data_IF_657825756574
#
_entry.id   IF_657825756574
#
_cell.length_a   1.000
_cell.length_b   1.000
_cell.length_c   1.000
_cell.angle_alpha   90.00
_cell.angle_beta   90.00
_cell.angle_gamma   90.00
#
_symmetry.space_group_name_H-M   'P 1'
#
loop_
_entity.id
_entity.type
_entity.pdbx_description
1 polymer ?
#
# COMPACT_ATOMS: atom_id res chain seq x y z
N UNK A 1 -8.40 -34.36 4.69
CA UNK A 1 -9.25 -33.96 5.34
C UNK A 1 -10.27 -33.10 5.03
N UNK A 2 -11.62 -32.92 5.15
CA UNK A 2 -12.31 -31.96 4.79
C UNK A 2 -11.89 -30.70 5.44
N UNK A 3 -12.24 -29.35 4.89
CA UNK A 3 -11.81 -27.88 5.70
C UNK A 3 -12.62 -28.06 6.16
N UNK A 4 -13.93 -27.43 5.87
CA UNK A 4 -15.47 -27.18 6.83
C UNK A 4 -15.51 -28.24 7.40
N UNK A 5 -15.89 -29.23 7.80
CA UNK A 5 -15.90 -30.24 8.84
C UNK A 5 -14.91 -30.34 9.77
N UNK A 6 -13.61 -29.92 9.38
CA UNK A 6 -13.01 -29.83 10.67
C UNK A 6 -12.24 -28.84 10.85
N UNK A 7 -12.98 -27.25 10.77
CA UNK A 7 -12.47 -26.29 11.38
C UNK A 7 -11.80 -25.95 12.74
N UNK A 8 -12.22 -26.19 13.57
CA UNK A 8 -11.67 -26.39 14.55
C UNK A 8 -10.27 -27.00 14.89
N UNK A 9 -10.23 -28.14 14.27
CA UNK A 9 -8.79 -28.71 13.95
C UNK A 9 -7.88 -27.58 13.07
N UNK A 10 -8.36 -27.14 11.86
CA UNK A 10 -7.60 -26.35 11.11
C UNK A 10 -7.59 -24.73 12.10
N UNK A 11 -7.97 -24.57 13.12
CA UNK A 11 -7.99 -23.24 14.08
C UNK A 11 -7.20 -23.34 14.56
N UNK A 12 -7.13 -24.86 15.71
CA UNK A 12 -5.98 -25.30 16.66
C UNK A 12 -4.88 -25.47 15.46
N UNK A 13 -4.81 -25.89 14.82
CA UNK A 13 -3.26 -26.27 14.26
C UNK A 13 -2.68 -24.75 13.65
N UNK A 14 -3.08 -24.10 13.37
CA UNK A 14 -3.46 -22.39 12.57
C UNK A 14 -2.57 -21.44 13.45
N UNK A 15 -3.14 -21.53 14.28
CA UNK A 15 -2.53 -20.79 15.96
C UNK A 15 -1.91 -21.28 16.55
N UNK A 16 -1.45 -22.56 16.50
CA UNK A 16 -0.21 -23.20 17.48
C UNK A 16 0.93 -22.73 16.72
N UNK A 17 1.04 -22.29 15.24
CA UNK A 17 1.92 -22.44 14.03
C UNK A 17 2.37 -20.68 14.43
N UNK A 18 1.14 -20.15 14.54
CA UNK A 18 1.28 -18.62 14.80
C UNK A 18 2.15 -18.32 16.00
N UNK A 19 1.53 -18.63 17.12
CA UNK A 19 2.33 -18.35 18.46
C UNK A 19 3.87 -18.61 18.53
N UNK A 20 4.14 -19.17 17.75
CA UNK A 20 5.81 -19.46 17.65
C UNK A 20 6.46 -19.00 15.79
N UNK A 21 5.57 -18.58 15.07
CA UNK A 21 6.29 -18.53 13.84
C UNK A 21 6.16 -17.00 13.22
N UNK A 22 5.03 -16.27 14.17
CA UNK A 22 4.87 -14.80 13.68
C UNK A 22 6.12 -14.06 14.01
N UNK A 23 6.24 -12.83 12.97
CA UNK A 23 7.48 -11.79 12.51
C UNK A 23 7.26 -11.01 13.88
N UNK A 24 7.99 -10.52 14.61
CA UNK A 24 8.28 -9.94 15.73
C UNK A 24 7.90 -8.49 15.09
N UNK A 25 6.80 -7.64 14.89
CA UNK A 25 6.62 -6.40 14.21
C UNK A 25 5.62 -5.42 15.53
N UNK A 26 6.58 -4.45 15.08
CA UNK A 26 6.54 -3.23 16.78
C UNK A 26 4.68 -3.23 16.63
N UNK A 27 3.80 -2.97 16.05
CA UNK A 27 2.30 -3.19 16.36
C UNK A 27 2.05 -4.29 17.07
N UNK A 28 2.40 -5.54 16.52
CA UNK A 28 2.36 -7.02 17.45
C UNK A 28 2.74 -6.68 18.76
N UNK A 29 3.99 -6.46 18.81
CA UNK A 29 4.80 -5.93 20.53
C UNK A 29 4.13 -5.25 21.42
N UNK A 30 3.34 -4.01 20.91
CA UNK A 30 2.94 -2.92 21.50
C UNK A 30 1.36 -2.91 20.98
N UNK A 31 0.53 -3.74 20.54
CA UNK A 31 -0.88 -3.40 20.07
C UNK A 31 -1.73 -2.03 20.86
N UNK A 32 -2.40 -1.48 19.87
CA UNK A 32 -3.27 -0.02 20.22
C UNK A 32 -4.35 -0.44 18.94
N UNK A 33 -5.25 0.27 19.04
CA UNK A 33 -6.63 0.59 18.20
C UNK A 33 -5.46 1.30 17.21
N UNK A 34 -4.81 2.82 17.52
CA UNK A 34 -3.63 3.52 16.55
C UNK A 34 -2.64 2.49 15.54
N UNK A 35 -2.07 2.26 16.49
CA UNK A 35 -1.31 1.21 15.62
C UNK A 35 -1.81 0.48 14.84
N UNK A 36 -2.13 -0.30 15.01
CA UNK A 36 -3.41 -1.07 13.87
C UNK A 36 -3.95 -0.32 12.69
N UNK A 37 -4.69 0.89 12.73
CA UNK A 37 -5.08 1.38 11.97
C UNK A 37 -3.77 1.76 10.76
N UNK A 38 -2.43 2.93 11.60
CA UNK A 38 -1.79 3.04 10.95
C UNK A 38 -1.17 1.98 10.61
N UNK A 39 -0.72 0.92 10.99
CA UNK A 39 -0.05 -0.14 10.16
C UNK A 39 -0.54 -1.03 8.79
N UNK A 40 -1.75 -1.03 9.25
CA UNK A 40 -2.76 -1.30 7.88
C UNK A 40 -2.51 -0.57 6.84
N UNK A 41 -3.30 0.68 6.97
CA UNK A 41 -3.17 1.52 5.72
C UNK A 41 -1.75 1.81 5.56
N UNK A 42 -0.26 1.68 6.26
CA UNK A 42 0.88 1.64 5.67
C UNK A 42 1.12 0.70 4.53
N UNK A 43 0.65 -0.51 5.23
CA UNK A 43 0.92 -2.15 4.78
C UNK A 43 0.40 -2.11 3.22
N UNK A 44 -0.97 -1.49 2.78
CA UNK A 44 -1.20 -1.13 1.60
C UNK A 44 -0.84 -1.68 0.20
N UNK A 45 -0.10 -2.10 -0.23
CA UNK A 45 0.47 -1.96 -1.65
C UNK A 45 2.28 -1.82 -1.07
N UNK A 46 2.48 -2.10 0.02
CA UNK A 46 3.64 -1.71 1.00
C UNK A 46 4.38 -3.01 1.38
N UNK A 47 5.25 -3.20 1.26
CA UNK A 47 6.08 -4.40 1.80
C UNK A 47 6.57 -3.94 2.75
N UNK A 48 6.40 -5.09 4.13
CA UNK A 48 6.83 -4.64 5.28
C UNK A 48 7.89 -4.43 5.71
N UNK A 49 9.19 -5.18 4.79
CA UNK A 49 10.52 -4.45 4.93
C UNK A 49 11.02 -2.94 4.42
N UNK A 50 9.79 -2.06 3.83
CA UNK A 50 10.12 -1.15 3.20
C UNK A 50 9.18 -0.13 4.19
N UNK A 51 8.10 -0.43 4.66
CA UNK A 51 7.22 0.23 5.88
C UNK A 51 8.12 0.55 7.09
N UNK A 52 8.20 -0.25 8.19
CA UNK A 52 9.00 -0.51 9.21
C UNK A 52 9.62 0.62 9.70
N UNK A 53 10.50 0.99 8.54
CA UNK A 53 10.93 3.25 9.13
C UNK A 53 10.33 3.69 9.28
N UNK A 54 9.37 3.49 8.25
CA UNK A 54 8.06 4.65 7.96
C UNK A 54 7.35 4.72 9.38
N UNK A 55 6.99 3.24 9.94
CA UNK A 55 6.13 3.36 11.06
C UNK A 55 6.83 3.72 12.26
N UNK A 56 7.86 3.25 12.31
CA UNK A 56 9.08 3.80 13.85
C UNK A 56 9.19 5.52 13.56
N UNK A 57 9.04 5.86 12.57
CA UNK A 57 9.48 7.65 12.56
C UNK A 57 8.07 8.03 12.77
N UNK A 58 6.99 7.32 12.12
CA UNK A 58 5.44 8.11 12.05
C UNK A 58 5.56 7.82 13.87
N UNK A 59 5.41 6.66 14.48
CA UNK A 59 4.82 6.74 15.79
C UNK A 59 5.43 7.72 16.88
N UNK A 60 6.88 7.80 16.27
CA UNK A 60 7.85 9.31 17.11
C UNK A 60 7.06 11.00 17.19
N UNK A 61 6.89 10.75 16.03
CA UNK A 61 5.86 12.28 15.44
C UNK A 61 4.58 12.22 15.89
N UNK A 62 3.99 11.40 15.42
CA UNK A 62 2.48 11.34 15.60
C UNK A 62 2.56 10.04 16.49
N UNK A 63 2.23 9.79 17.81
CA UNK A 63 2.03 8.99 18.43
C UNK A 63 0.17 8.31 18.76
N UNK A 64 -0.52 9.27 18.51
CA UNK A 64 -1.84 8.94 18.84
C UNK A 64 -2.97 9.88 17.81
N UNK A 65 -4.26 9.59 17.84
CA UNK A 65 -5.11 10.13 16.91
C UNK A 65 -4.91 11.56 16.76
N UNK A 66 -5.11 12.00 18.42
CA UNK A 66 -5.00 13.91 18.12
C UNK A 66 -3.78 14.00 17.79
N UNK A 67 -2.68 13.80 18.11
CA UNK A 67 -1.07 14.46 18.13
C UNK A 67 -1.89 14.29 16.03
N UNK A 68 -1.72 13.51 15.20
CA UNK A 68 -1.90 13.01 13.86
C UNK A 68 -3.37 14.23 13.78
N UNK A 69 -3.92 14.39 14.02
CA UNK A 69 -5.49 15.07 14.12
C UNK A 69 -5.28 16.70 13.76
N UNK A 70 -4.52 17.49 14.81
CA UNK A 70 -3.82 18.69 14.69
C UNK A 70 -2.55 19.13 14.15
N UNK A 71 -1.74 18.03 13.63
CA UNK A 71 -0.67 18.35 12.45
C UNK A 71 -1.07 19.24 11.41
N UNK A 72 -0.07 19.98 11.02
CA UNK A 72 -0.05 20.40 9.75
C UNK A 72 -0.12 19.26 8.34
N UNK A 73 -0.76 19.78 7.32
CA UNK A 73 -1.15 18.55 6.74
C UNK A 73 0.06 18.17 5.63
N UNK A 74 1.07 19.21 5.50
CA UNK A 74 1.90 18.90 5.13
C UNK A 74 3.35 18.17 5.98
N UNK A 75 3.10 18.36 7.32
CA UNK A 75 4.48 17.48 7.99
C UNK A 75 3.84 15.79 7.56
N UNK A 76 2.59 15.31 7.52
CA UNK A 76 1.77 14.63 8.03
C UNK A 76 2.54 13.91 6.55
N UNK A 77 2.31 14.15 5.58
CA UNK A 77 3.20 14.13 4.08
C UNK A 77 4.47 13.91 3.91
N UNK A 78 5.13 14.53 4.84
CA UNK A 78 6.63 14.80 4.80
C UNK A 78 7.10 13.84 5.49
N UNK A 79 6.09 12.85 6.18
CA UNK A 79 6.88 12.07 7.16
C UNK A 79 6.16 10.75 6.27
N UNK A 80 5.25 10.55 5.39
CA UNK A 80 4.73 10.05 4.69
C UNK A 80 5.96 9.79 3.58
N UNK A 81 6.60 10.50 2.88
CA UNK A 81 7.58 10.68 1.64
C UNK A 81 8.20 9.29 1.58
N UNK A 82 8.30 8.87 0.44
CA UNK A 82 8.69 7.66 -0.20
C UNK A 82 8.49 6.36 0.46
N UNK A 83 6.87 6.30 1.03
CA UNK A 83 6.05 5.08 0.99
C UNK A 83 4.59 5.27 -0.75
N UNK A 84 5.09 6.12 -1.00
CA UNK A 84 3.79 6.12 -2.12
C UNK A 84 2.58 6.13 -2.01
N UNK A 85 1.48 6.54 -2.84
CA UNK A 85 0.59 6.27 -2.84
C UNK A 85 -0.06 7.32 -1.79
N UNK A 86 0.12 8.37 -1.91
CA UNK A 86 -0.25 9.80 -1.13
C UNK A 86 -1.44 10.11 -0.25
N UNK A 87 -2.50 9.44 -1.38
CA UNK A 87 -3.75 9.37 -0.60
C UNK A 87 -4.17 8.54 0.64
N UNK A 88 -3.49 7.40 0.97
CA UNK A 88 -3.36 6.76 2.34
C UNK A 88 -3.10 8.00 3.47
N UNK A 89 -1.96 8.59 3.11
CA UNK A 89 -1.71 9.32 4.07
C UNK A 89 -2.77 10.38 4.17
N UNK A 90 -3.10 11.15 3.22
CA UNK A 90 -4.21 12.13 3.16
C UNK A 90 -5.60 11.59 4.22
N UNK A 91 -5.89 10.52 3.82
CA UNK A 91 -6.98 9.68 4.33
C UNK A 91 -6.86 9.34 5.85
N UNK A 92 -5.54 9.05 6.39
CA UNK A 92 -5.39 8.60 7.58
C UNK A 92 -5.23 9.82 8.49
N UNK A 93 -5.20 11.14 7.70
CA UNK A 93 -5.02 12.38 8.37
C UNK A 93 -6.38 12.89 8.79
N UNK A 94 -7.34 12.54 7.72
CA UNK A 94 -8.66 12.96 7.91
C UNK A 94 -9.14 12.16 8.42
N UNK A 95 -8.90 10.87 8.41
CA UNK A 95 -9.33 9.76 9.58
C UNK A 95 -9.08 10.32 11.60
N UNK A 96 -8.04 10.69 11.21
CA UNK A 96 -7.59 11.22 12.23
C UNK A 96 -8.31 12.53 12.73
N UNK A 97 -8.99 13.38 12.48
CA UNK A 97 -9.36 14.49 12.54
C UNK A 97 -11.24 14.02 13.14
N UNK A 98 -11.21 13.29 11.62
CA UNK A 98 -12.93 12.68 12.30
C UNK A 98 -13.29 11.69 13.39
N UNK A 99 -12.43 10.73 13.53
CA UNK A 99 -12.29 9.78 14.89
C UNK A 99 -12.33 10.45 16.07
N UNK A 100 -11.60 11.35 16.11
CA UNK A 100 -11.26 12.34 17.70
C UNK A 100 -12.28 13.21 17.54
N UNK A 101 -13.39 13.71 16.57
CA UNK A 101 -14.25 14.84 16.95
C UNK A 101 -15.96 13.62 16.57
N UNK A 102 -15.10 12.13 16.59
CA UNK A 102 -16.58 11.51 16.90
C UNK A 102 -16.93 11.25 18.50
N UNK A 103 -18.24 11.00 18.74
CA UNK A 103 -18.51 10.60 20.06
C UNK A 103 -19.84 10.13 19.67
N UNK A 104 -20.20 8.61 20.00
CA UNK A 104 -19.36 7.37 20.27
C UNK A 104 -18.58 7.45 19.16
N UNK A 105 -16.95 6.47 19.60
CA UNK A 105 -16.50 6.15 18.60
C UNK A 105 -16.84 4.89 18.18
N UNK A 106 -16.13 4.86 16.79
CA UNK A 106 -17.07 3.42 15.79
C UNK A 106 -16.53 2.32 16.43
N UNK A 107 -17.61 1.96 16.20
CA UNK A 107 -17.48 0.31 17.16
C UNK A 107 -17.68 -1.07 16.13
N UNK A 108 -18.05 -0.62 14.96
CA UNK A 108 -18.12 -1.70 14.46
C UNK A 108 -18.12 -1.84 13.36
N UNK A 109 -17.78 -2.79 12.39
CA UNK A 109 -17.09 -2.97 10.97
C UNK A 109 -17.94 -2.03 10.09
N UNK A 110 -18.92 -1.40 10.10
CA UNK A 110 -19.82 -0.57 8.94
C UNK A 110 -19.75 0.66 9.44
N UNK A 111 -19.28 0.95 10.92
CA UNK A 111 -18.93 2.45 11.53
C UNK A 111 -17.47 2.56 10.45
N UNK A 112 -16.73 1.90 11.09
CA UNK A 112 -15.38 2.32 10.72
C UNK A 112 -14.97 2.53 8.94
N UNK A 113 -16.03 1.76 7.91
CA UNK A 113 -16.48 1.51 6.59
C UNK A 113 -16.47 3.23 6.27
N UNK A 114 -17.01 3.93 7.48
CA UNK A 114 -17.67 5.19 6.71
C UNK A 114 -16.56 6.42 7.17
N UNK A 115 -15.09 5.67 7.29
CA UNK A 115 -14.17 6.58 8.05
C UNK A 115 -13.05 6.90 6.66
N UNK A 116 -12.62 7.96 6.30
CA UNK A 116 -11.68 8.14 4.97
C UNK A 116 -10.52 6.90 5.34
N UNK A 117 -10.60 6.44 3.67
CA UNK A 117 -9.33 5.65 3.73
C UNK A 117 -9.92 3.96 3.83
N UNK A 118 -10.86 3.94 4.90
CA UNK A 118 -11.27 2.31 5.31
C UNK A 118 -12.36 1.77 4.39
N UNK A 119 -11.76 0.29 3.86
CA UNK A 119 -12.23 -0.51 3.06
C UNK A 119 -12.70 -1.74 3.84
N UNK A 120 -13.74 -2.46 3.14
CA UNK A 120 -13.87 -3.73 3.72
C UNK A 120 -12.97 -4.62 4.69
N UNK A 121 -11.88 -4.42 4.11
CA UNK A 121 -10.20 -5.09 4.20
C UNK A 121 -10.27 -4.33 5.78
N UNK A 122 -9.79 -3.49 5.67
CA UNK A 122 -8.98 -2.73 6.37
C UNK A 122 -9.93 -2.05 7.73
N UNK A 123 -11.43 -2.10 8.01
CA UNK A 123 -12.21 -1.91 8.89
C UNK A 123 -12.47 -3.48 9.61
N UNK A 124 -12.99 -4.71 8.88
CA UNK A 124 -12.23 -5.92 9.27
C UNK A 124 -11.20 -6.39 10.27
N UNK A 125 -10.14 -5.61 9.34
CA UNK A 125 -8.38 -5.73 10.49
C UNK A 125 -8.92 -5.10 11.69
N UNK A 126 -9.06 -3.84 11.60
CA UNK A 126 -9.57 -2.55 13.03
C UNK A 126 -10.19 -3.57 13.75
N UNK A 127 -11.55 -4.19 13.61
CA UNK A 127 -12.86 -4.89 14.02
C UNK A 127 -12.02 -6.00 14.66
N UNK A 128 -11.45 -6.60 14.05
CA UNK A 128 -10.98 -7.75 14.56
C UNK A 128 -9.75 -8.20 15.42
N UNK A 129 -8.77 -7.19 15.37
CA UNK A 129 -7.15 -7.55 15.98
C UNK A 129 -7.64 -5.83 16.73
N UNK A 130 -7.82 -5.09 16.62
CA UNK A 130 -8.39 -4.55 17.82
C UNK A 130 -9.53 -4.08 18.69
N UNK A 131 -9.92 -4.66 18.41
CA UNK A 131 -11.47 -4.24 19.33
C UNK A 131 -11.97 -5.93 19.47
N UNK A 132 -11.19 -6.98 18.89
CA UNK A 132 -11.31 -8.28 19.23
C UNK A 132 -13.31 -9.15 18.90
N UNK A 133 -13.65 -7.90 18.12
CA UNK A 133 -14.89 -8.71 16.95
C UNK A 133 -14.67 -9.66 16.06
N UNK A 134 -15.93 -10.50 16.05
CA UNK A 134 -15.76 -11.14 15.06
C UNK A 134 -15.73 -10.73 13.24
N UNK A 135 -14.83 -10.46 12.60
CA UNK A 135 -14.75 -10.06 11.38
C UNK A 135 -13.89 -11.20 10.37
N UNK A 136 -13.91 -11.90 8.98
CA UNK A 136 -13.06 -12.15 8.53
C UNK A 136 -12.33 -10.72 8.00
N UNK A 137 -10.95 -11.36 7.75
CA UNK A 137 -9.62 -10.33 7.22
C UNK A 137 -9.85 -11.25 5.68
N UNK A 138 -9.92 -10.44 4.26
CA UNK A 138 -9.62 -11.10 3.16
C UNK A 138 -9.13 -10.25 2.09
N UNK A 139 -7.36 -10.34 2.04
CA UNK A 139 -6.65 -9.80 1.67
C UNK A 139 -6.52 -10.69 0.28
N UNK A 140 -5.50 -10.55 -0.61
CA UNK A 140 -4.31 -10.89 -1.77
C UNK A 140 -4.05 -12.34 -1.34
N UNK A 141 -3.31 -12.65 -0.41
CA UNK A 141 -2.79 -13.81 0.46
C UNK A 141 -4.00 -14.52 1.24
N UNK A 142 -4.87 -13.82 1.67
CA UNK A 142 -5.86 -15.18 2.10
C UNK A 142 -6.38 -15.58 1.07
N UNK A 143 -6.93 -14.75 0.05
CA UNK A 143 -7.70 -15.39 -1.54
C UNK A 143 -6.63 -16.86 -1.75
N UNK A 144 -5.60 -16.51 -1.66
CA UNK A 144 -5.04 -17.69 -2.24
C UNK A 144 -4.58 -18.52 -1.39
N UNK A 145 -4.93 -18.37 -0.09
CA UNK A 145 -4.60 -19.38 0.97
C UNK A 145 -6.07 -20.10 0.65
N UNK A 146 -7.04 -19.58 0.60
CA UNK A 146 -8.66 -20.38 0.43
C UNK A 146 -8.50 -21.19 -0.81
N UNK A 147 -8.08 -20.28 -1.80
CA UNK A 147 -8.16 -20.75 -3.21
C UNK A 147 -7.45 -22.43 -3.53
N UNK A 148 -6.14 -22.47 -2.62
CA UNK A 148 -5.38 -23.32 -2.71
C UNK A 148 -5.90 -24.52 -1.67
N UNK A 149 -6.54 -24.33 -0.33
CA UNK A 149 -6.95 -24.80 0.39
C UNK A 149 -8.44 -26.00 -0.59
N UNK A 150 -8.86 -24.88 -0.81
CA UNK A 150 -10.60 -25.53 -1.29
C UNK A 150 -10.15 -26.21 -3.09
N UNK A 151 -9.09 -25.74 -3.48
CA UNK A 151 -8.70 -26.41 -4.98
C UNK A 151 -9.97 -25.66 -5.94
N UNK A 152 -10.14 -23.88 -5.70
CA UNK A 152 -11.05 -23.38 -6.42
C UNK A 152 -10.13 -22.68 -7.84
N UNK A 153 -10.78 -23.48 -8.60
CA UNK A 153 -10.23 -22.93 -10.34
C UNK A 153 -10.88 -22.25 -10.91
N UNK A 154 -11.66 -21.46 -10.47
CA UNK A 154 -12.14 -20.60 -10.80
C UNK A 154 -11.58 -19.40 -11.66
N UNK A 155 -11.70 -18.38 -12.57
CA UNK A 155 -11.01 -16.95 -13.21
C UNK A 155 -11.67 -15.70 -12.94
N UNK A 156 -10.90 -15.42 -11.82
CA UNK A 156 -12.00 -13.97 -11.26
C UNK A 156 -11.00 -12.96 -12.60
N UNK A 157 -12.14 -11.93 -12.71
CA UNK A 157 -12.01 -11.02 -13.57
C UNK A 157 -10.83 -9.87 -12.77
N UNK A 158 -10.94 -9.92 -11.55
CA UNK A 158 -10.05 -9.08 -10.57
C UNK A 158 -9.69 -9.52 -9.41
N UNK A 159 -9.09 -8.69 -8.54
CA UNK A 159 -9.12 -9.39 -7.11
C UNK A 159 -10.20 -8.71 -6.09
N UNK A 160 -10.81 -7.63 -6.80
CA UNK A 160 -12.29 -7.44 -5.88
C UNK A 160 -13.24 -8.85 -6.16
N UNK A 161 -13.14 -9.49 -7.18
CA UNK A 161 -14.37 -10.36 -7.48
C UNK A 161 -13.72 -11.47 -6.58
N UNK A 162 -12.91 -12.11 -6.99
CA UNK A 162 -11.91 -13.09 -5.77
C UNK A 162 -12.08 -12.81 -4.27
N UNK A 163 -11.92 -11.39 -3.75
CA UNK A 163 -11.86 -10.79 -1.86
C UNK A 163 -13.84 -11.41 -2.25
N UNK A 164 -14.50 -10.94 -2.99
CA UNK A 164 -16.15 -11.27 -2.67
C UNK A 164 -16.55 -12.64 -2.43
N UNK A 165 -16.06 -13.13 -3.97
CA UNK A 165 -16.20 -14.69 -3.72
C UNK A 165 -15.94 -15.33 -2.39
N UNK A 166 -14.69 -15.20 -1.78
CA UNK A 166 -13.98 -16.08 -0.76
C UNK A 166 -14.49 -15.01 0.58
N UNK A 167 -14.68 -14.10 1.23
CA UNK A 167 -15.30 -13.45 2.49
C UNK A 167 -16.24 -14.66 2.92
N UNK A 168 -17.38 -15.13 2.39
CA UNK A 168 -18.30 -15.92 3.22
C UNK A 168 -17.23 -17.18 3.55
N UNK A 169 -16.31 -17.88 2.87
CA UNK A 169 -15.69 -19.03 3.75
C UNK A 169 -14.77 -18.81 4.59
N UNK A 170 -13.66 -17.32 4.22
CA UNK A 170 -13.58 -16.41 5.39
C UNK A 170 -14.22 -16.48 6.82
N UNK A 171 -15.26 -16.38 6.42
CA UNK A 171 -15.77 -15.68 7.79
C UNK A 171 -16.06 -17.30 8.52
N UNK A 172 -16.70 -18.34 7.50
CA UNK A 172 -16.82 -19.57 7.82
C UNK A 172 -15.75 -20.43 9.05
N UNK A 173 -14.29 -20.37 8.56
CA UNK A 173 -13.44 -20.57 8.94
C UNK A 173 -12.83 -19.61 10.07
N UNK A 174 -12.97 -18.28 10.78
CA UNK A 174 -13.02 -17.57 11.47
C UNK A 174 -13.33 -18.06 13.01
N UNK A 175 -11.88 -17.86 13.52
CA UNK A 175 -11.91 -18.39 15.06
C UNK A 175 -12.64 -17.18 15.89
N UNK A 176 -13.73 -17.44 16.22
CA UNK A 176 -14.69 -16.10 16.94
C UNK A 176 -14.32 -15.82 18.43
N UNK A 177 -13.60 -16.88 18.75
CA UNK A 177 -12.98 -16.59 20.05
C UNK A 177 -11.82 -15.44 20.23
N UNK A 178 -11.06 -15.83 18.74
CA UNK A 178 -9.55 -14.93 19.07
C UNK A 178 -9.30 -14.73 17.39
N UNK A 179 -10.12 -13.64 16.92
CA UNK A 179 -10.69 -13.35 15.22
C UNK A 179 -9.70 -12.50 15.26
N UNK A 180 -8.66 -11.68 15.82
CA UNK A 180 -7.68 -10.72 15.62
C UNK A 180 -6.64 -11.84 15.16
N UNK A 181 -5.90 -12.80 16.24
CA UNK A 181 -4.98 -13.58 15.74
C UNK A 181 -5.08 -14.52 15.06
N UNK A 182 -6.68 -14.90 14.41
CA UNK A 182 -6.85 -15.80 13.50
C UNK A 182 -6.26 -15.71 12.17
N UNK A 183 -6.99 -14.14 12.00
CA UNK A 183 -6.62 -13.47 10.76
C UNK A 183 -5.02 -12.73 10.66
N UNK A 184 -4.38 -12.53 11.69
CA UNK A 184 -3.04 -12.49 11.87
C UNK A 184 -2.65 -13.60 11.12
N UNK A 185 -2.61 -14.74 11.78
CA UNK A 185 -2.20 -16.46 11.44
C UNK A 185 -2.28 -16.44 9.97
N UNK A 186 -3.49 -16.17 9.41
CA UNK A 186 -3.93 -15.96 7.97
C UNK A 186 -2.70 -15.37 7.07
N UNK A 187 -2.46 -14.37 7.57
CA UNK A 187 -2.15 -13.07 6.83
C UNK A 187 -0.91 -13.45 7.03
N UNK A 188 0.01 -13.91 8.06
CA UNK A 188 1.77 -14.25 8.08
C UNK A 188 1.45 -15.76 7.11
N UNK A 189 0.89 -16.96 7.68
CA UNK A 189 1.15 -17.76 6.69
C UNK A 189 1.18 -17.50 4.68
N UNK A 190 0.46 -16.61 4.39
CA UNK A 190 0.37 -15.79 2.95
C UNK A 190 1.79 -15.39 3.14
N UNK A 191 2.29 -14.66 4.06
CA UNK A 191 3.46 -13.83 3.84
C UNK A 191 4.90 -14.58 3.75
N UNK A 192 5.00 -15.66 4.63
CA UNK A 192 5.86 -16.34 5.22
C UNK A 192 5.72 -18.15 4.11
N UNK A 193 4.78 -18.39 4.65
CA UNK A 193 4.43 -20.15 3.91
C UNK A 193 4.30 -20.39 2.23
N UNK A 194 2.26 -19.94 2.46
CA UNK A 194 2.14 -20.03 1.48
C UNK A 194 2.27 -18.78 0.20
N UNK A 195 3.57 -18.61 -0.30
CA UNK A 195 3.98 -17.89 -0.94
C UNK A 195 3.39 -17.76 -2.17
N UNK A 196 3.11 -16.77 -3.33
CA UNK A 196 2.60 -16.49 -4.57
C UNK A 196 3.38 -17.23 -5.59
N UNK A 197 4.71 -17.45 -5.13
CA UNK A 197 5.51 -18.43 -6.21
C UNK A 197 6.43 -19.45 -5.42
N UNK A 198 6.05 -20.55 -5.32
CA UNK A 198 7.07 -21.87 -4.89
C UNK A 198 6.84 -21.67 -3.39
N UNK A 199 5.77 -21.88 -3.19
CA UNK A 199 5.12 -21.78 -1.94
C UNK A 199 5.68 -23.04 -1.08
N UNK A 200 6.07 -22.57 0.35
CA UNK A 200 6.49 -24.02 1.28
C UNK A 200 5.66 -24.97 1.62
N UNK A 201 5.12 -25.61 0.88
CA UNK A 201 4.17 -26.19 1.38
C UNK A 201 4.77 -27.86 2.32
N UNK A 202 6.18 -28.49 2.09
CA UNK A 202 6.76 -29.06 3.29
C UNK A 202 6.51 -28.14 4.58
N UNK A 203 6.74 -27.29 5.09
CA UNK A 203 6.44 -26.30 5.60
C UNK A 203 4.90 -26.03 6.64
N UNK A 204 3.96 -26.32 6.07
CA UNK A 204 2.71 -25.62 6.17
C UNK A 204 2.10 -26.42 7.27
N UNK A 205 1.38 -25.51 8.45
CA UNK A 205 0.87 -25.90 9.92
C UNK A 205 -0.17 -26.74 9.10
N UNK A 206 -1.30 -26.29 8.15
CA UNK A 206 -2.41 -27.20 6.64
C UNK A 206 -2.25 -27.49 5.83
N UNK A 207 -1.40 -28.07 5.73
CA UNK A 207 -1.29 -29.08 4.67
C UNK A 207 -2.35 -30.06 4.47
N UNK A 208 -2.61 -30.52 5.39
CA UNK A 208 -3.23 -31.84 5.47
C UNK A 208 -4.87 -31.76 4.81
N UNK A 209 -5.13 -30.14 4.94
CA UNK A 209 -6.49 -29.70 4.26
C UNK A 209 -6.06 -29.30 3.14
N UNK A 210 -5.48 -28.75 2.38
CA UNK A 210 -4.88 -28.46 1.76
C UNK A 210 -5.12 -29.46 -0.15
N UNK A 211 -6.03 -28.78 -0.69
CA UNK A 211 -6.65 -29.83 -1.87
C UNK A 211 -6.02 -29.57 -3.27
N UNK A 212 -5.56 -28.14 -3.23
CA UNK A 212 -4.02 -28.04 -4.41
C UNK A 212 -3.11 -28.58 -4.69
N UNK A 213 -2.57 -28.90 -3.35
CA UNK A 213 -1.30 -29.73 -2.50
C UNK A 213 -1.13 -31.05 -2.95
N UNK A 214 -2.75 -31.47 -2.78
CA UNK A 214 -2.87 -33.11 -3.00
C UNK A 214 -2.56 -32.71 -4.75
N UNK A 215 -3.13 -31.99 -5.16
CA UNK A 215 -3.42 -32.14 -6.84
C UNK A 215 -2.54 -31.82 -8.16
N UNK A 216 -1.24 -31.09 -7.53
CA UNK A 216 0.00 -30.27 -7.89
C UNK A 216 -0.90 -28.75 -8.56
N UNK A 217 -0.90 -28.17 -8.08
CA UNK A 217 -1.96 -27.17 -8.41
C UNK A 217 -1.82 -25.50 -7.72
N UNK A 218 -1.24 -26.00 -6.76
CA UNK A 218 -0.64 -24.78 -5.78
C UNK A 218 -0.01 -23.40 -6.56
N UNK A 219 0.56 -23.83 -7.76
CA UNK A 219 1.23 -22.92 -8.47
C UNK A 219 0.33 -21.88 -9.54
N UNK A 220 -0.78 -22.75 -9.45
CA UNK A 220 -1.63 -22.01 -10.43
C UNK A 220 -3.03 -21.37 -10.03
N UNK A 221 -3.22 -21.38 -8.84
CA UNK A 221 -4.13 -20.62 -8.19
C UNK A 221 -3.82 -19.87 -6.75
N UNK A 222 -4.54 -18.81 -6.88
CA UNK A 222 -5.83 -18.42 -7.59
C UNK A 222 -5.53 -17.53 -8.84
N UNK A 223 -6.25 -18.19 -10.01
CA UNK A 223 -6.95 -17.49 -11.47
C UNK A 223 -7.14 -15.96 -11.31
N UNK A 224 -6.33 -15.13 -11.24
CA UNK A 224 -7.02 -13.75 -11.56
C UNK A 224 -6.23 -13.15 -12.82
N UNK A 225 -7.36 -12.42 -13.41
CA UNK A 225 -7.10 -11.96 -14.93
C UNK A 225 -6.23 -10.87 -14.66
N UNK A 226 -4.98 -10.37 -15.03
CA UNK A 226 -4.65 -9.16 -15.45
C UNK A 226 -4.76 -8.52 -16.47
N UNK A 227 -5.07 -7.23 -15.81
CA UNK A 227 -4.72 -6.13 -17.01
C UNK A 227 -3.70 -6.01 -17.71
N UNK A 228 -3.58 -5.88 -18.97
CA UNK A 228 -2.26 -5.39 -19.81
C UNK A 228 -1.88 -4.59 -19.46
N UNK A 229 -0.33 -4.69 -19.79
CA UNK A 229 0.42 -3.42 -18.98
C UNK A 229 0.47 -2.74 -20.82
N UNK A 230 0.14 -1.06 -20.18
CA UNK A 230 0.04 -0.48 -21.33
C UNK A 230 1.58 0.35 -21.25
N UNK A 231 2.54 0.50 -22.19
CA UNK A 231 3.78 1.35 -22.24
C UNK A 231 3.21 2.74 -22.78
N UNK A 232 4.13 3.74 -21.46
CA UNK A 232 3.42 4.92 -22.45
C UNK A 232 4.98 5.65 -22.09
N UNK A 233 5.35 6.89 -22.82
CA UNK A 233 6.50 7.40 -23.20
C UNK A 233 6.08 8.82 -22.69
N UNK A 234 6.86 10.03 -22.44
CA UNK A 234 6.84 10.83 -21.33
C UNK A 234 8.44 11.38 -21.94
N UNK A 235 9.02 13.32 -22.70
CA UNK A 235 9.36 13.75 -22.74
C UNK A 235 9.09 15.08 -21.21
N UNK A 236 10.33 14.84 -20.58
CA UNK A 236 10.34 15.47 -19.33
C UNK A 236 11.64 17.09 -19.83
N UNK A 237 10.89 18.38 -19.13
CA UNK A 237 12.09 19.16 -18.99
C UNK A 237 13.50 19.71 -17.93
N UNK A 238 14.72 19.39 -18.04
CA UNK A 238 15.33 19.63 -16.76
C UNK A 238 15.89 20.97 -17.27
N UNK A 239 15.16 22.11 -16.65
CA UNK A 239 15.54 23.65 -16.62
C UNK A 239 16.07 24.15 -15.32
N UNK A 240 17.57 24.76 -15.14
CA UNK A 240 17.73 25.50 -14.17
C UNK A 240 18.32 26.88 -14.58
N UNK A 241 17.92 27.86 -14.07
CA UNK A 241 17.87 28.86 -13.98
C UNK A 241 18.23 30.37 -12.37
N UNK A 242 19.28 30.10 -12.26
CA UNK A 242 19.59 31.42 -11.29
C UNK A 242 19.30 30.76 -9.87
N UNK A 243 19.68 28.95 -9.61
CA UNK A 243 19.72 28.74 -8.69
C UNK A 243 18.53 27.72 -8.31
N UNK A 244 17.70 27.74 -9.30
CA UNK A 244 16.15 27.30 -9.50
C UNK A 244 15.86 26.27 -10.29
N UNK A 245 15.35 25.07 -9.37
CA UNK A 245 15.40 24.16 -10.80
C UNK A 245 13.24 24.56 -11.45
N UNK A 246 13.07 24.19 -12.94
CA UNK A 246 11.32 24.41 -13.00
C UNK A 246 10.99 23.12 -12.68
N UNK A 247 9.80 23.23 -11.79
CA UNK A 247 8.85 21.79 -11.84
C UNK A 247 7.57 22.25 -11.75
N UNK A 248 7.03 21.01 -12.03
CA UNK A 248 5.63 21.11 -12.19
C UNK A 248 4.73 20.88 -10.66
N UNK A 249 3.64 21.55 -10.63
CA UNK A 249 2.97 21.06 -9.37
C UNK A 249 1.68 20.63 -9.61
N UNK A 250 1.68 18.96 -9.35
CA UNK A 250 0.40 18.51 -9.54
C UNK A 250 -0.47 18.92 -8.98
N UNK A 251 -1.89 19.41 -9.57
CA UNK A 251 -3.23 20.01 -9.14
C UNK A 251 -3.72 19.41 -7.63
N UNK A 252 -4.36 19.36 -6.75
CA UNK A 252 -4.69 18.77 -5.46
C UNK A 252 -6.10 18.15 -5.69
N UNK A 253 -6.82 18.71 -7.43
CA UNK A 253 -7.86 17.71 -7.86
C UNK A 253 -7.62 16.47 -8.49
N UNK A 254 -6.05 16.19 -8.43
CA UNK A 254 -5.93 15.03 -9.22
C UNK A 254 -5.95 13.77 -8.91
N UNK A 255 -6.08 12.84 -9.81
CA UNK A 255 -6.44 11.37 -8.98
C UNK A 255 -5.21 10.67 -8.36
N UNK A 256 -3.63 11.07 -8.81
CA UNK A 256 -2.83 10.78 -8.37
C UNK A 256 -1.67 11.52 -8.28
N UNK A 257 -0.95 11.54 -7.14
CA UNK A 257 0.44 12.31 -7.12
C UNK A 257 -0.07 13.90 -6.53
N UNK A 258 -1.49 13.98 -6.54
CA UNK A 258 -1.85 15.82 -6.15
C UNK A 258 -0.77 16.57 -5.10
N UNK A 259 -0.89 17.23 -5.47
CA UNK A 259 0.32 18.56 -4.25
C UNK A 259 1.72 18.00 -4.54
N UNK A 260 2.16 16.91 -5.36
CA UNK A 260 3.41 16.32 -5.18
C UNK A 260 3.91 17.64 -6.59
N UNK A 261 5.13 17.61 -6.50
CA UNK A 261 6.21 18.09 -7.44
C UNK A 261 7.12 17.21 -8.70
N UNK A 262 6.96 17.87 -9.59
CA UNK A 262 7.91 16.97 -10.78
C UNK A 262 8.48 17.19 -11.45
N UNK A 263 8.97 16.37 -12.82
CA UNK A 263 9.70 17.72 -13.63
C UNK A 263 8.54 17.62 -14.27
N UNK A 264 8.90 18.90 -15.44
CA UNK A 264 7.51 19.40 -16.24
C UNK A 264 7.73 18.74 -17.37
N UNK A 265 6.57 18.01 -17.95
CA UNK A 265 6.33 17.50 -19.36
C UNK A 265 6.95 18.88 -20.54
N UNK A 266 8.28 18.11 -21.34
CA UNK A 266 8.98 19.10 -22.26
C UNK A 266 7.42 20.08 -23.21
N UNK A 267 6.18 19.63 -23.42
CA UNK A 267 5.51 20.17 -24.11
C UNK A 267 4.79 21.10 -23.21
N UNK A 268 4.72 21.18 -21.91
CA UNK A 268 4.37 22.53 -21.28
C UNK A 268 5.59 23.58 -21.02
N UNK A 269 6.21 23.73 -21.45
CA UNK A 269 7.47 24.71 -22.08
C UNK A 269 7.99 24.90 -23.12
N UNK A 270 7.94 26.67 -23.80
CA UNK A 270 8.86 26.96 -24.54
C UNK A 270 9.98 26.92 -24.81
N UNK A 271 10.53 25.74 -25.24
CA UNK A 271 11.78 25.53 -25.30
C UNK A 271 12.26 27.00 -26.16
N UNK A 272 13.71 28.04 -25.71
CA UNK A 272 14.33 28.87 -26.29
C UNK A 272 15.53 28.12 -26.89
N UNK A 273 16.08 27.07 -27.07
CA UNK A 273 16.96 26.04 -27.22
C UNK A 273 16.72 24.94 -27.73
N UNK A 274 17.32 24.11 -28.75
CA UNK A 274 17.13 22.80 -29.03
C UNK A 274 17.43 21.64 -27.59
N UNK A 275 16.07 21.15 -27.52
CA UNK A 275 16.40 20.32 -26.24
C UNK A 275 17.15 19.17 -26.41
N UNK A 276 18.30 18.69 -25.76
CA UNK A 276 19.45 17.80 -25.34
C UNK A 276 18.41 16.94 -24.48
N UNK A 277 18.87 15.51 -25.11
CA UNK A 277 18.94 14.35 -23.93
C UNK A 277 19.69 14.05 -23.11
N UNK A 278 19.88 13.99 -21.53
CA UNK A 278 20.60 14.11 -20.99
C UNK A 278 20.42 12.67 -20.13
N UNK A 279 19.15 11.95 -19.54
CA UNK A 279 18.65 10.80 -19.16
C UNK A 279 17.56 10.35 -19.92
N UNK A 280 17.33 8.98 -19.31
CA UNK A 280 16.21 7.60 -19.74
C UNK A 280 15.84 7.51 -18.16
N UNK A 281 15.36 7.59 -17.94
CA UNK A 281 14.84 6.72 -16.97
C UNK A 281 13.10 5.73 -16.79
N UNK A 282 13.12 4.87 -15.79
CA UNK A 282 11.56 4.55 -15.66
C UNK A 282 10.99 4.39 -14.73
N UNK A 283 9.92 4.07 -14.53
CA UNK A 283 8.59 3.65 -13.73
C UNK A 283 7.86 2.92 -13.83
N UNK A 284 6.69 2.82 -12.81
CA UNK A 284 5.52 1.77 -13.25
C UNK A 284 4.11 2.35 -12.37
N UNK A 285 3.23 2.99 -12.47
CA UNK A 285 2.05 3.51 -11.91
C UNK A 285 0.95 2.20 -12.23
N UNK A 286 0.71 1.77 -11.18
CA UNK A 286 -0.68 0.61 -11.54
C UNK A 286 0.18 -0.82 -12.73
N UNK A 287 -0.77 -0.76 -13.61
CA UNK A 287 -0.57 -1.22 -14.94
C UNK A 287 0.38 -0.27 -15.88
N UNK A 288 0.49 0.85 -15.66
CA UNK A 288 1.02 1.96 -16.58
C UNK A 288 2.70 1.77 -16.69
N UNK A 289 3.50 1.12 -17.76
CA UNK A 289 5.02 1.11 -17.48
C UNK A 289 5.43 2.71 -18.34
N UNK A 290 6.15 3.70 -17.34
CA UNK A 290 6.35 4.63 -18.18
C UNK A 290 8.06 5.33 -18.02
N UNK A 291 8.30 5.48 -19.49
CA UNK A 291 9.53 5.93 -19.73
C UNK A 291 9.33 7.41 -20.06
N UNK A 292 10.53 7.45 -19.11
CA UNK A 292 10.56 9.45 -19.36
C UNK A 292 11.83 9.74 -19.75
N UNK A 293 12.10 10.25 -20.80
CA UNK A 293 13.10 10.91 -21.79
C UNK A 293 13.55 12.78 -20.70
N UNK A 294 14.67 12.44 -19.93
CA UNK A 294 14.72 13.78 -20.01
C UNK A 294 15.72 15.00 -20.42
N UNK A 295 14.98 16.36 -21.18
CA UNK A 295 15.78 17.01 -22.04
C UNK A 295 16.03 18.29 -21.08
N UNK A 296 17.57 18.48 -21.49
CA UNK A 296 17.90 19.71 -21.13
C UNK A 296 17.74 20.51 -21.88
N UNK A 297 17.12 21.85 -21.78
CA UNK A 297 16.91 22.99 -22.67
C UNK A 297 16.65 24.23 -21.47
N UNK A 298 16.67 25.41 -22.35
CA UNK A 298 16.81 26.83 -21.88
C UNK A 298 15.54 27.41 -21.90
N UNK A 299 14.34 27.65 -21.11
CA UNK A 299 13.42 28.04 -21.27
C UNK A 299 12.97 29.71 -21.71
N UNK A 300 11.89 29.79 -22.98
CA UNK A 300 11.46 31.21 -23.02
C UNK A 300 10.31 31.71 -22.49
N UNK A 301 9.31 30.85 -22.28
CA UNK A 301 8.42 31.05 -21.43
C UNK A 301 7.85 29.90 -20.73
N UNK A 302 6.89 30.09 -19.71
CA UNK A 302 6.22 28.92 -18.78
C UNK A 302 5.08 29.05 -19.11
N UNK A 303 4.39 28.30 -18.48
CA UNK A 303 2.97 27.73 -18.24
C UNK A 303 2.90 28.14 -17.11
N UNK A 304 1.32 28.55 -16.56
CA UNK A 304 1.43 28.98 -15.28
C UNK A 304 1.27 27.70 -14.21
N UNK A 305 1.23 26.41 -14.46
CA UNK A 305 1.16 25.50 -13.91
C UNK A 305 2.96 25.33 -12.99
N UNK A 306 3.63 25.99 -13.69
CA UNK A 306 4.79 25.73 -13.59
C UNK A 306 5.53 26.36 -12.32
N UNK A 307 6.23 26.04 -11.46
CA UNK A 307 6.84 26.95 -10.44
C UNK A 307 7.77 27.13 -10.62
N UNK A 308 9.19 28.02 -10.04
CA UNK A 308 10.74 28.02 -10.10
C UNK A 308 10.98 27.93 -8.12
N UNK A 309 11.50 26.73 -8.37
CA UNK A 309 11.99 25.78 -6.88
C UNK A 309 13.38 26.01 -6.53
N UNK A 310 13.94 27.32 -5.76
CA UNK A 310 15.52 27.37 -5.26
C UNK A 310 15.66 25.53 -4.73
N UNK A 311 16.84 25.69 -5.56
CA UNK A 311 17.25 24.12 -4.94
C UNK A 311 17.89 23.57 -3.55
N UNK A 312 17.84 24.64 -2.90
CA UNK A 312 17.98 24.67 -1.64
C UNK A 312 17.22 24.02 -0.92
N UNK A 313 15.61 24.44 -1.49
CA UNK A 313 14.22 24.21 -0.93
C UNK A 313 13.78 23.10 -1.47
N UNK A 314 14.97 21.91 -2.31
CA UNK A 314 13.95 21.04 -3.19
C UNK A 314 13.74 19.54 -1.97
N UNK A 315 14.48 19.75 -0.75
CA UNK A 315 14.29 19.41 0.36
C UNK A 315 13.47 18.97 1.44
N UNK A 316 12.88 20.71 1.15
CA UNK A 316 11.20 20.69 1.95
C UNK A 316 10.00 20.66 1.40
N UNK A 317 9.99 20.95 0.31
CA UNK A 317 8.83 20.49 -0.64
C UNK A 317 8.59 19.21 -0.78
N UNK A 318 7.22 18.24 -1.09
CA UNK A 318 7.35 17.07 -1.55
C UNK A 318 7.65 16.64 -3.08
N UNK A 319 8.27 16.40 -3.64
CA UNK A 319 8.61 15.57 -4.66
C UNK A 319 7.90 13.88 -5.03
N UNK A 320 7.24 13.62 -6.26
CA UNK A 320 7.05 12.13 -6.39
C UNK A 320 8.60 11.58 -6.04
N UNK A 321 8.18 10.20 -5.78
CA UNK A 321 9.16 9.30 -5.35
C UNK A 321 10.42 9.14 -6.36
N UNK A 322 9.84 8.37 -7.42
CA UNK A 322 11.31 8.76 -8.54
C UNK A 322 11.85 10.30 -9.26
N UNK A 323 10.74 11.42 -9.27
CA UNK A 323 11.58 12.68 -9.17
C UNK A 323 12.65 13.25 -8.66
N UNK A 324 12.32 12.78 -6.93
CA UNK A 324 13.12 13.02 -6.45
C UNK A 324 14.19 12.31 -6.73
N UNK A 325 14.46 10.88 -6.35
CA UNK A 325 15.54 10.16 -6.94
C UNK A 325 16.34 10.94 -8.13
N UNK A 326 15.80 11.08 -9.20
CA UNK A 326 16.41 11.32 -10.29
C UNK A 326 17.09 13.10 -10.39
N UNK A 327 15.81 14.02 -9.98
CA UNK A 327 16.56 15.39 -9.56
C UNK A 327 18.23 14.86 -8.72
N UNK A 328 17.59 14.43 -7.74
CA UNK A 328 19.19 14.14 -6.86
C UNK A 328 20.47 13.43 -7.67
N UNK A 329 20.47 12.36 -8.35
CA UNK A 329 21.25 11.86 -9.42
C UNK A 329 21.84 13.20 -10.60
N UNK A 330 20.76 13.52 -11.05
CA UNK A 330 20.98 14.85 -11.93
C UNK A 330 21.78 15.46 -11.48
N UNK A 331 21.55 16.39 -10.40
CA UNK A 331 22.45 17.52 -9.42
C UNK A 331 23.55 16.97 -8.97
N UNK A 332 24.12 15.82 -8.94
CA UNK A 332 25.30 15.14 -8.32
C UNK A 332 26.23 14.97 -9.83
N UNK A 333 25.61 15.16 -11.09
CA UNK A 333 26.22 14.71 -12.04
C UNK A 333 26.84 15.53 -12.82
N UNK A 334 26.24 17.19 -12.40
CA UNK A 334 26.64 18.77 -12.87
C UNK A 334 27.94 18.73 -11.85
#
# INVERSE_FOLDING_TARGET
>A
MDLFSNKAIFRKMLAAWYATAQRPLPWRAEPSLYRTVVSELMAQQTQIKTMLPYFKRWMQRFPNFTTLADAPAEDVLKHWEGLGYYSRARNLHCLAKEYVALNPKPATREEWQRLPGIGPYTSAAITSIALGQPAAVVDGNVVRILARLTNDAHIFKNNGEAVKAFTARADQLLDNKNPGDHNQAMMELGATVCLKHKPLCTVCPVLNFCVSNKNGTQDVLPKIERKATVQVEIDRAWIIEDDKLLLHRIPESAGQLAGQYELPELSAVKARTSPQLIASKSRSITHRRIKEYIYETIVASIDDSLEWVALEQLEAITLSGPHRRWIRELLKGQ
#
